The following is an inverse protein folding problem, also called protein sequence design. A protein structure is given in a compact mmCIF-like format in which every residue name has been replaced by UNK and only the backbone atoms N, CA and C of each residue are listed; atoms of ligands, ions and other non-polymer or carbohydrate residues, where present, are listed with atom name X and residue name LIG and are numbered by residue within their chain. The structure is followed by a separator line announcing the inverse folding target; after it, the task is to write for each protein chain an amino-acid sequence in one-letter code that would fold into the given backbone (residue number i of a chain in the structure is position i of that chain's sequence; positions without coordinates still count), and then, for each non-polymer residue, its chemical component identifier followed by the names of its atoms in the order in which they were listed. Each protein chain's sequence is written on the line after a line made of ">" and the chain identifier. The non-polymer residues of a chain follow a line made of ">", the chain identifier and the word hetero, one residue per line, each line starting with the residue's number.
data_IF_243705311340
#
_entry.id   IF_243705311340
#
_cell.length_a   1.000
_cell.length_b   1.000
_cell.length_c   1.000
_cell.angle_alpha   90.00
_cell.angle_beta   90.00
_cell.angle_gamma   90.00
#
_symmetry.space_group_name_H-M   'P 1'
#
loop_
_entity.id
_entity.type
_entity.pdbx_description
1 polymer ?
#
# COMPACT_ATOMS: atom_id res chain seq x y z
N UNK A 1 -19.00 16.74 -1.24
CA UNK A 1 -17.91 16.09 0.31
C UNK A 1 -17.28 14.97 -0.81
N UNK A 2 -16.50 15.57 -1.77
CA UNK A 2 -16.41 15.21 -2.85
C UNK A 2 -14.52 15.14 -3.70
N UNK A 3 -13.59 15.64 -3.28
CA UNK A 3 -12.84 16.29 -3.73
C UNK A 3 -11.57 15.77 -3.35
N UNK A 4 -11.34 14.71 -3.22
CA UNK A 4 -9.98 13.88 -2.75
C UNK A 4 -9.86 12.36 -2.79
N UNK A 5 -10.43 11.89 -3.89
CA UNK A 5 -9.70 10.44 -4.57
C UNK A 5 -7.93 10.81 -4.02
N UNK A 6 -7.86 10.37 -3.24
CA UNK A 6 -5.79 10.79 -2.26
C UNK A 6 -5.60 9.60 -3.55
N UNK A 7 -4.42 10.42 -4.05
CA UNK A 7 -3.83 9.62 -5.04
C UNK A 7 -2.93 8.05 -4.90
N UNK A 8 -3.26 7.99 -3.06
CA UNK A 8 -2.87 6.46 -3.09
C UNK A 8 -3.98 5.78 -3.47
N UNK A 9 -5.24 5.77 -3.16
CA UNK A 9 -6.26 5.52 -3.20
C UNK A 9 -6.41 5.12 -4.87
N UNK A 10 -6.00 5.99 -5.57
CA UNK A 10 -5.76 6.22 -7.33
C UNK A 10 -5.08 4.46 -7.56
N UNK A 11 -3.88 4.68 -6.75
CA UNK A 11 -2.51 3.75 -6.99
C UNK A 11 -3.15 2.31 -6.71
N UNK A 12 -4.05 2.26 -5.72
CA UNK A 12 -4.48 1.16 -5.92
C UNK A 12 -5.41 0.45 -6.54
N UNK A 13 -6.18 1.24 -6.69
CA UNK A 13 -7.28 0.83 -7.89
C UNK A 13 -6.41 0.30 -8.65
N UNK A 14 -5.52 1.24 -9.36
CA UNK A 14 -4.82 0.86 -10.76
C UNK A 14 -4.01 -0.46 -10.48
N UNK A 15 -3.63 -0.20 -9.23
CA UNK A 15 -2.56 -1.98 -9.17
C UNK A 15 -3.81 -3.00 -9.27
N UNK A 16 -4.85 -3.02 -8.62
CA UNK A 16 -5.99 -3.88 -8.48
C UNK A 16 -6.74 -4.40 -9.81
N UNK A 17 -6.67 -3.30 -10.88
CA UNK A 17 -6.92 -3.36 -11.83
C UNK A 17 -6.01 -3.78 -13.25
N UNK A 18 -4.76 -4.00 -12.76
CA UNK A 18 -3.09 -4.81 -13.45
C UNK A 18 -3.43 -6.49 -13.18
N UNK A 19 -3.95 -6.56 -12.19
CA UNK A 19 -3.75 -7.71 -11.27
C UNK A 19 -5.20 -8.98 -11.39
N UNK A 20 -6.13 -8.12 -11.02
CA UNK A 20 -7.81 -9.06 -11.72
C UNK A 20 -8.21 -7.85 -12.92
N UNK A 21 -8.58 -9.29 -13.66
CA UNK A 21 -9.11 -9.22 -14.96
C UNK A 21 -10.54 -8.87 -14.80
N UNK A 22 -11.16 -7.73 -14.16
CA UNK A 22 -12.74 -7.39 -13.45
C UNK A 22 -12.22 -6.08 -15.01
N UNK A 23 -13.57 -6.16 -15.58
CA UNK A 23 -13.71 -5.14 -16.71
C UNK A 23 -13.80 -3.76 -15.81
N UNK A 24 -14.89 -3.69 -14.70
CA UNK A 24 -15.13 -2.34 -13.64
C UNK A 24 -14.50 -2.26 -12.89
N UNK A 25 -13.00 -2.76 -12.70
CA UNK A 25 -12.07 -2.10 -12.05
C UNK A 25 -11.17 -1.61 -12.69
N UNK A 26 -11.17 -1.77 -13.85
CA UNK A 26 -10.11 -0.79 -15.30
C UNK A 26 -11.05 0.38 -15.37
N UNK A 27 -12.26 0.12 -15.70
CA UNK A 27 -13.31 1.03 -15.96
C UNK A 27 -13.09 2.46 -14.48
N UNK A 28 -13.31 1.68 -13.41
CA UNK A 28 -12.93 2.58 -12.17
C UNK A 28 -11.25 2.69 -11.52
N UNK A 29 -10.23 1.92 -12.58
CA UNK A 29 -8.99 2.33 -12.20
C UNK A 29 -8.53 3.88 -13.28
N UNK A 30 -9.13 3.97 -14.35
CA UNK A 30 -9.43 5.29 -15.31
C UNK A 30 -9.84 5.81 -15.07
N UNK A 31 -11.18 6.22 -14.31
CA UNK A 31 -11.67 7.56 -13.85
C UNK A 31 -10.86 7.60 -12.50
N UNK A 32 -10.08 6.71 -11.45
CA UNK A 32 -9.43 7.39 -10.61
C UNK A 32 -8.17 8.30 -10.63
N UNK A 33 -7.39 7.53 -12.05
CA UNK A 33 -6.17 8.10 -12.57
C UNK A 33 -5.94 9.41 -13.04
N UNK A 34 -7.30 9.80 -13.54
CA UNK A 34 -7.67 10.80 -14.64
C UNK A 34 -7.97 11.70 -13.15
N UNK A 35 -8.43 11.42 -12.03
CA UNK A 35 -8.76 12.74 -11.03
C UNK A 35 -7.20 12.90 -9.84
N UNK A 36 -6.58 11.80 -10.21
CA UNK A 36 -5.24 11.58 -9.45
C UNK A 36 -3.90 13.27 -10.52
N UNK A 37 -4.34 12.65 -11.39
CA UNK A 37 -3.51 13.59 -12.32
C UNK A 37 -3.94 14.93 -12.48
N UNK A 38 -5.40 15.25 -12.20
CA UNK A 38 -6.04 16.69 -12.15
C UNK A 38 -5.35 17.07 -10.50
N UNK A 39 -5.35 16.20 -9.73
CA UNK A 39 -5.07 16.92 -8.94
C UNK A 39 -3.17 16.73 -8.45
N UNK A 40 -2.58 16.28 -9.15
CA UNK A 40 -1.22 16.50 -8.99
C UNK A 40 -0.68 17.78 -10.06
N UNK A 41 -1.49 17.75 -10.94
CA UNK A 41 -1.05 18.87 -11.87
C UNK A 41 -1.44 20.19 -10.43
N UNK A 42 -2.46 19.99 -10.19
CA UNK A 42 -2.90 20.95 -8.63
C UNK A 42 -1.79 21.35 -7.95
N UNK A 43 -0.53 20.18 -7.56
CA UNK A 43 0.04 20.02 -6.41
C UNK A 43 -0.57 19.98 -5.41
N UNK A 44 -2.11 19.49 -5.23
CA UNK A 44 -2.60 19.04 -4.06
C UNK A 44 -2.58 17.53 -3.89
N UNK A 45 -1.89 16.68 -3.20
CA UNK A 45 -2.09 15.09 -2.67
C UNK A 45 -0.45 14.61 -2.52
N UNK A 46 -0.02 13.44 -3.07
CA UNK A 46 1.31 12.93 -2.51
C UNK A 46 2.37 13.92 -2.94
N UNK A 47 3.39 13.59 -2.33
CA UNK A 47 4.37 13.95 -2.21
C UNK A 47 5.21 13.17 -3.58
N UNK A 48 6.50 14.50 -3.91
CA UNK A 48 6.53 14.07 -5.12
C UNK A 48 7.02 12.70 -5.70
N UNK A 49 8.02 12.07 -4.53
CA UNK A 49 8.25 10.56 -4.82
C UNK A 49 7.27 9.91 -5.46
N UNK A 50 6.06 9.89 -4.51
CA UNK A 50 4.83 8.99 -4.58
C UNK A 50 4.28 8.64 -5.95
N UNK A 51 4.69 9.98 -6.96
CA UNK A 51 3.91 10.11 -8.28
C UNK A 51 4.22 8.87 -8.96
N UNK A 52 5.26 8.18 -8.59
CA UNK A 52 5.97 6.90 -9.33
C UNK A 52 4.87 5.79 -9.56
N UNK A 53 4.17 5.53 -7.98
CA UNK A 53 2.81 4.82 -7.94
C UNK A 53 1.84 5.02 -8.89
N UNK A 54 1.68 5.92 -9.28
CA UNK A 54 0.55 6.18 -10.60
C UNK A 54 1.10 6.44 -12.01
N UNK A 55 2.30 7.38 -11.89
CA UNK A 55 3.52 7.05 -13.28
C UNK A 55 4.61 6.53 -12.99
N UNK A 56 4.65 5.08 -13.51
CA UNK A 56 5.87 4.68 -13.66
C UNK A 56 7.24 5.22 -14.50
N UNK A 57 7.09 6.22 -15.14
CA UNK A 57 8.30 6.84 -15.92
C UNK A 57 8.62 8.26 -14.39
N UNK A 58 7.69 8.39 -13.66
CA UNK A 58 8.19 9.99 -12.63
C UNK A 58 9.65 9.44 -11.67
N UNK A 59 10.03 10.68 -11.75
CA UNK A 59 11.42 10.87 -11.35
C UNK A 59 11.55 11.80 -9.83
N UNK A 60 11.99 11.31 -8.94
CA UNK A 60 12.29 11.95 -7.90
C UNK A 60 13.96 12.11 -7.62
N UNK A 61 14.57 13.31 -7.36
CA UNK A 61 15.55 13.29 -6.74
C UNK A 61 16.31 12.81 -5.62
N UNK A 62 17.25 12.17 -5.18
CA UNK A 62 17.70 12.35 -3.59
C UNK A 62 17.31 12.59 -2.74
N UNK A 63 17.54 14.21 -3.01
CA UNK A 63 16.84 15.39 -1.97
C UNK A 63 15.19 15.52 -1.99
N UNK A 64 14.60 15.07 -2.63
CA UNK A 64 13.22 14.74 -3.03
C UNK A 64 13.13 13.55 -2.08
N UNK A 65 13.12 12.48 -2.34
CA UNK A 65 12.97 10.81 -1.66
C UNK A 65 13.50 11.57 0.27
N UNK A 66 14.69 12.15 0.54
CA UNK A 66 14.86 12.42 1.70
C UNK A 66 14.29 13.44 2.60
N UNK A 67 13.44 14.22 1.66
CA UNK A 67 12.91 15.48 2.54
C UNK A 67 11.61 14.88 2.42
N UNK A 68 11.30 13.73 2.11
CA UNK A 68 9.89 13.09 2.72
C UNK A 68 9.74 12.98 4.21
N UNK A 69 8.66 13.60 4.94
CA UNK A 69 8.76 14.27 6.16
C UNK A 69 7.83 12.46 6.18
N UNK A 70 8.65 12.54 8.04
CA UNK A 70 7.79 11.36 8.58
C UNK A 70 8.45 9.78 8.63
N UNK A 71 8.50 9.16 9.25
CA UNK A 71 9.62 7.75 9.24
C UNK A 71 8.88 6.82 8.29
N UNK A 72 7.49 6.71 7.93
CA UNK A 72 6.86 5.82 7.28
C UNK A 72 6.89 6.43 5.84
N UNK A 73 6.90 7.66 5.48
CA UNK A 73 7.08 8.35 4.29
C UNK A 73 8.80 8.04 3.85
N UNK A 74 9.34 8.43 4.63
CA UNK A 74 10.95 8.72 3.99
C UNK A 74 11.34 7.10 4.15
N UNK A 75 10.99 5.97 4.14
CA UNK A 75 11.28 4.41 4.21
C UNK A 75 10.70 4.14 2.82
N UNK A 76 9.28 4.48 2.69
CA UNK A 76 8.33 3.98 1.53
C UNK A 76 8.93 4.41 0.46
N UNK A 77 9.17 5.70 0.54
CA UNK A 77 9.98 6.66 -0.95
C UNK A 77 11.42 6.36 -1.31
N UNK A 78 12.37 5.89 -0.22
CA UNK A 78 13.90 5.33 -0.48
C UNK A 78 13.20 3.79 -1.46
N UNK A 79 12.64 2.87 -0.71
CA UNK A 79 11.84 1.72 -1.38
C UNK A 79 11.80 1.67 -2.99
N UNK A 80 10.81 2.72 -2.96
CA UNK A 80 10.27 2.76 -4.26
C UNK A 80 11.14 3.46 -5.05
N UNK A 81 12.20 3.76 -4.84
CA UNK A 81 13.02 4.71 -5.99
C UNK A 81 14.68 4.06 -5.59
N UNK A 82 14.64 2.68 -5.03
CA UNK A 82 16.38 2.33 -4.77
C UNK A 82 16.63 1.33 -6.03
N UNK A 83 16.04 1.25 -7.40
CA UNK A 83 16.29 1.25 -8.36
C UNK A 83 17.02 1.93 -9.11
N UNK A 84 16.97 3.32 -8.43
CA UNK A 84 17.65 4.70 -9.50
C UNK A 84 18.53 5.01 -8.68
N UNK A 85 18.32 5.07 -7.47
CA UNK A 85 18.87 5.90 -5.99
C UNK A 85 19.26 4.74 -4.93
N UNK A 86 20.28 5.32 -4.51
CA UNK A 86 21.25 4.33 -3.42
C UNK A 86 20.28 4.78 -2.29
N UNK A 87 19.79 3.95 -1.11
CA UNK A 87 19.48 3.74 -0.02
C UNK A 87 20.28 4.35 0.90
N UNK A 88 19.90 5.00 1.31
CA UNK A 88 20.47 6.36 2.39
C UNK A 88 21.29 5.46 3.61
N UNK A 89 22.25 6.19 4.27
CA UNK A 89 22.80 4.82 5.18
C UNK A 89 22.08 4.71 6.78
N UNK A 90 20.92 5.29 7.15
CA UNK A 90 20.24 5.24 7.97
C UNK A 90 19.08 4.51 7.72
N UNK A 91 18.78 4.18 6.11
CA UNK A 91 17.27 3.67 5.55
C UNK A 91 17.37 1.98 6.74
N UNK A 92 18.46 1.09 6.71
CA UNK A 92 18.02 -0.56 7.71
C UNK A 92 17.98 0.00 9.02
N UNK A 93 18.44 1.15 10.11
CA UNK A 93 17.34 1.24 11.23
C UNK A 93 16.61 1.84 11.32
N UNK A 94 15.76 2.65 9.98
CA UNK A 94 14.40 3.21 9.92
C UNK A 94 13.60 2.21 9.52
N UNK A 95 13.91 1.56 8.64
CA UNK A 95 12.84 0.03 8.03
C UNK A 95 12.90 -0.89 9.92
N UNK A 96 14.20 -0.97 10.29
CA UNK A 96 13.58 -2.16 11.55
C UNK A 96 12.85 -1.23 12.65
N UNK A 97 13.25 -0.03 13.20
CA UNK A 97 12.04 0.89 13.78
C UNK A 97 10.65 0.59 12.99
N UNK A 98 10.16 0.82 11.93
CA UNK A 98 9.02 0.69 11.64
C UNK A 98 8.56 -0.76 11.64
N UNK A 99 9.49 -2.24 11.60
CA UNK A 99 8.95 -3.22 11.52
C UNK A 99 8.27 -3.39 13.07
N UNK A 100 9.30 -2.64 14.18
CA UNK A 100 8.66 -3.38 15.45
C UNK A 100 7.96 -2.19 15.96
N UNK A 101 7.46 -1.24 15.01
CA UNK A 101 6.51 -0.04 15.80
C UNK A 101 4.79 -1.05 15.55
N UNK A 102 4.37 -1.51 15.37
CA UNK A 102 3.28 -2.17 15.20
C UNK A 102 2.43 -1.16 14.54
N UNK A 103 1.02 -1.01 14.48
CA UNK A 103 0.23 -0.10 13.38
C UNK A 103 0.45 0.14 12.12
N UNK A 104 0.24 1.25 11.77
CA UNK A 104 0.90 2.00 9.96
C UNK A 104 2.06 1.98 10.04
N UNK A 105 3.49 1.45 11.02
CA UNK A 105 4.51 1.48 11.11
C UNK A 105 4.58 -0.15 10.81
N UNK A 106 4.11 -0.32 10.75
CA UNK A 106 4.68 -2.01 10.67
C UNK A 106 4.05 -2.46 8.98
N UNK A 107 3.01 -1.95 8.60
CA UNK A 107 1.95 -2.02 7.42
C UNK A 107 2.94 -1.05 6.31
N UNK A 108 3.53 -0.22 6.75
CA UNK A 108 4.52 0.40 5.41
C UNK A 108 6.32 -0.11 5.91
N UNK A 109 6.47 -0.93 6.54
CA UNK A 109 7.40 -1.82 6.57
C UNK A 109 7.68 -2.70 5.65
N UNK A 110 6.50 -3.42 5.84
CA UNK A 110 5.86 -4.61 4.90
C UNK A 110 5.97 -4.03 3.50
N UNK A 111 5.29 -2.72 3.37
CA UNK A 111 4.92 -1.92 1.90
C UNK A 111 6.53 -2.14 1.55
N UNK A 112 7.32 -1.29 2.02
CA UNK A 112 8.99 -0.74 1.93
C UNK A 112 9.84 -2.35 1.39
N UNK A 113 9.27 -3.50 2.00
CA UNK A 113 10.18 -4.87 1.63
C UNK A 113 9.91 -5.32 0.56
N UNK A 114 8.60 -5.24 0.23
CA UNK A 114 8.05 -5.94 -0.78
C UNK A 114 8.53 -4.96 -1.96
N UNK A 115 8.54 -3.52 -2.16
CA UNK A 115 8.92 -2.65 -3.33
C UNK A 115 10.11 -2.96 -3.37
N UNK A 116 11.21 -3.33 -2.40
CA UNK A 116 12.80 -3.56 -2.44
C UNK A 116 12.78 -4.88 -3.48
N UNK A 117 11.94 -5.62 -3.39
CA UNK A 117 12.14 -6.66 -3.97
C UNK A 117 11.89 -6.90 -5.13
N UNK A 118 10.04 -5.95 -5.78
CA UNK A 118 9.90 -6.10 -7.06
C UNK A 118 10.77 -4.46 -7.75
N UNK A 119 11.20 -3.92 -7.41
CA UNK A 119 12.21 -3.21 -8.03
C UNK A 119 13.78 -3.82 -8.18
N UNK A 120 13.81 -5.21 -8.08
CA UNK A 120 14.86 -5.68 -7.70
C UNK A 120 16.68 -5.17 -7.35
N UNK A 121 16.15 -4.38 -6.00
CA UNK A 121 17.22 -3.55 -4.99
C UNK A 121 18.25 -4.94 -4.90
N UNK A 122 19.49 -4.40 -4.88
CA UNK A 122 20.65 -4.46 -4.20
C UNK A 122 20.37 -4.22 -2.99
N UNK A 123 19.87 -6.00 -1.56
CA UNK A 123 19.96 -5.21 -0.60
C UNK A 123 20.32 -6.59 0.10
N UNK A 124 20.80 -6.46 1.40
CA UNK A 124 20.91 -7.80 2.41
C UNK A 124 19.57 -8.80 2.25
N UNK A 125 19.39 -9.89 1.98
CA UNK A 125 18.58 -10.79 2.20
C UNK A 125 18.17 -10.83 3.00
N UNK A 126 19.10 -11.22 4.25
CA UNK A 126 18.71 -12.07 5.42
C UNK A 126 18.19 -10.54 6.68
N UNK A 127 18.52 -9.40 5.96
CA UNK A 127 18.59 -8.27 7.00
C UNK A 127 17.05 -7.86 6.29
N UNK A 128 16.32 -8.40 4.96
CA UNK A 128 15.39 -7.84 4.80
C UNK A 128 14.62 -8.68 5.66
N UNK A 129 14.61 -10.01 5.13
CA UNK A 129 13.92 -10.93 5.70
C UNK A 129 13.20 -10.83 7.45
N UNK A 130 14.27 -10.91 8.05
CA UNK A 130 14.39 -10.30 9.49
C UNK A 130 13.52 -9.14 9.75
N UNK A 131 13.20 -8.29 9.25
CA UNK A 131 12.67 -6.84 9.22
C UNK A 131 11.20 -7.31 8.59
N UNK A 132 11.00 -7.79 7.70
CA UNK A 132 9.35 -8.34 7.35
C UNK A 132 9.12 -9.15 8.12
N UNK A 133 9.39 -10.03 8.60
CA UNK A 133 8.91 -11.34 9.14
C UNK A 133 8.55 -10.76 10.84
N UNK A 134 9.18 -9.48 11.12
CA UNK A 134 9.20 -8.57 12.54
C UNK A 134 7.84 -8.11 11.93
N UNK A 135 7.32 -7.32 11.36
CA UNK A 135 6.46 -6.32 10.53
C UNK A 135 5.51 -7.55 10.35
N UNK A 136 5.56 -8.77 9.44
CA UNK A 136 4.30 -9.49 9.78
C UNK A 136 3.60 -10.10 10.89
N UNK A 137 4.53 -10.16 12.06
CA UNK A 137 4.02 -10.59 13.07
C UNK A 137 3.49 -9.32 13.94
N UNK A 138 3.65 -8.21 14.30
CA UNK A 138 3.11 -6.90 14.38
C UNK A 138 2.00 -7.42 13.72
N UNK A 139 1.38 -7.17 12.22
CA UNK A 139 0.34 -7.00 11.66
C UNK A 139 -0.63 -7.78 12.32
N UNK A 140 -0.14 -9.47 12.27
CA UNK A 140 -0.92 -10.41 13.14
C UNK A 140 -1.44 -9.96 14.65
N UNK A 141 -0.71 -9.69 15.02
CA UNK A 141 -0.70 -9.03 16.87
C UNK A 141 -2.23 -8.00 16.64
N UNK A 142 -2.02 -7.21 15.74
CA UNK A 142 -3.03 -5.98 15.39
C UNK A 142 -4.06 -6.71 14.77
N UNK A 143 -4.20 -7.72 14.28
CA UNK A 143 -5.57 -8.19 13.45
C UNK A 143 -6.43 -9.21 15.02
N UNK A 144 -5.27 -10.15 15.66
CA UNK A 144 -5.94 -10.44 17.01
C UNK A 144 -6.79 -9.26 17.82
N UNK A 145 -5.76 -7.87 17.88
CA UNK A 145 -6.51 -7.04 18.48
C UNK A 145 -7.59 -6.35 18.47
N UNK A 146 -8.81 -6.28 19.64
CA UNK A 146 -10.20 -5.82 19.08
C UNK A 146 -10.43 -4.46 18.98
N UNK A 147 -9.67 -3.42 18.68
CA UNK A 147 -9.52 -2.02 19.15
C UNK A 147 -9.16 -1.47 17.58
N UNK A 148 -8.04 -2.18 16.63
CA UNK A 148 -7.76 -1.28 15.67
C UNK A 148 -9.15 -0.97 14.84
N UNK A 149 -8.25 0.66 14.29
CA UNK A 149 -9.38 1.46 12.87
C UNK A 149 -9.81 0.53 12.30
N UNK A 150 -10.85 0.50 11.53
CA UNK A 150 -11.21 -0.41 10.17
C UNK A 150 -10.09 -0.02 9.18
N UNK A 151 -9.92 0.72 8.90
CA UNK A 151 -8.26 1.31 7.81
C UNK A 151 -7.29 0.63 8.17
N UNK A 152 -6.83 0.70 9.52
CA UNK A 152 -5.18 0.41 9.91
C UNK A 152 -5.86 -1.53 10.14
N UNK A 153 -6.68 -1.80 9.89
CA UNK A 153 -7.42 -3.56 9.59
C UNK A 153 -7.53 -3.88 8.30
N UNK A 154 -7.94 -3.11 7.43
CA UNK A 154 -7.78 -3.36 6.38
C UNK A 154 -6.88 -3.01 5.46
N UNK A 155 -5.76 -1.96 5.89
CA UNK A 155 -3.83 -2.00 5.40
C UNK A 155 -3.54 -3.32 5.97
N UNK A 156 -3.51 -3.60 7.06
CA UNK A 156 -2.90 -4.96 7.77
C UNK A 156 -3.05 -6.37 6.73
N UNK A 157 -4.60 -6.54 6.50
CA UNK A 157 -4.75 -7.33 5.61
C UNK A 157 -4.49 -7.45 4.15
N UNK A 158 -4.43 -6.16 3.91
CA UNK A 158 -3.78 -6.04 2.45
C UNK A 158 -2.13 -5.88 2.13
N UNK A 159 -1.46 -5.85 3.34
CA UNK A 159 -0.19 -5.61 3.54
C UNK A 159 0.09 -7.55 3.70
N UNK A 160 -0.36 -8.29 4.46
CA UNK A 160 -0.52 -9.59 4.64
C UNK A 160 -0.68 -10.52 3.30
N UNK A 161 -1.66 -9.88 2.33
CA UNK A 161 -2.14 -10.55 1.07
C UNK A 161 -0.78 -10.45 0.05
N UNK A 162 -0.05 -8.99 0.15
CA UNK A 162 0.87 -8.27 -0.44
C UNK A 162 2.00 -8.91 -0.32
N UNK A 163 2.79 -9.23 1.38
CA UNK A 163 4.15 -10.17 1.38
C UNK A 163 3.89 -11.52 0.77
N UNK A 164 2.44 -12.05 0.60
CA UNK A 164 2.09 -13.27 0.36
C UNK A 164 1.94 -14.34 1.34
N UNK A 165 1.60 -13.37 2.68
CA UNK A 165 1.27 -14.36 3.76
C UNK A 165 -0.50 -14.60 3.85
N UNK A 166 -1.04 -15.32 2.62
CA UNK A 166 -2.95 -14.80 2.25
C UNK A 166 -3.38 -15.97 3.53
N UNK A 167 -2.87 -16.93 4.13
CA UNK A 167 -3.16 -18.11 4.99
C UNK A 167 -3.09 -17.17 6.42
N UNK A 168 -2.72 -15.85 6.77
CA UNK A 168 -2.27 -15.05 7.67
C UNK A 168 -3.30 -14.13 7.68
N UNK A 169 -3.89 -13.71 6.85
CA UNK A 169 -5.13 -12.53 6.67
C UNK A 169 -6.17 -13.65 7.23
N UNK A 170 -6.54 -14.88 6.62
CA UNK A 170 -7.73 -15.73 7.42
C UNK A 170 -9.33 -15.40 7.00
N UNK A 171 -9.80 -16.18 6.97
CA UNK A 171 -11.76 -16.23 6.55
C UNK A 171 -12.24 -15.62 7.67
N UNK A 172 -11.77 -15.39 8.62
CA UNK A 172 -12.33 -15.35 10.47
C UNK A 172 -12.15 -13.34 10.18
N UNK A 173 -10.57 -13.26 9.90
CA UNK A 173 -10.24 -11.47 9.67
C UNK A 173 -11.17 -10.85 8.42
N UNK A 174 -11.02 -11.48 7.60
CA UNK A 174 -12.18 -11.22 6.05
C UNK A 174 -13.63 -11.23 6.23
N UNK A 175 -14.16 -11.69 6.75
CA UNK A 175 -15.59 -11.96 7.64
C UNK A 175 -15.81 -10.68 8.40
N UNK A 176 -14.52 -10.23 9.60
CA UNK A 176 -14.82 -9.10 10.32
C UNK A 176 -14.35 -7.75 9.83
N UNK A 177 -13.92 -8.04 8.47
CA UNK A 177 -14.40 -6.73 7.48
C UNK A 177 -15.44 -6.53 6.66
N UNK A 178 -15.55 -7.40 6.23
CA UNK A 178 -16.97 -7.46 5.73
C UNK A 178 -18.51 -7.15 6.43
N UNK A 179 -18.16 -7.81 7.91
CA UNK A 179 -19.07 -6.72 8.99
C UNK A 179 -19.40 -5.74 9.15
N UNK A 180 -18.08 -5.16 8.71
CA UNK A 180 -18.18 -3.06 8.88
C UNK A 180 -18.50 -2.13 7.56
N UNK A 181 -18.35 -2.96 6.52
CA UNK A 181 -19.15 -2.57 5.41
C UNK A 181 -20.35 -1.74 5.60
N UNK A 182 -20.53 -0.13 5.10
CA UNK A 182 -21.66 0.24 4.30
C UNK A 182 -22.77 -0.06 3.42
N UNK A 183 -23.47 0.44 3.88
CA UNK A 183 -24.64 0.30 2.69
C UNK A 183 -24.45 0.88 1.28
N UNK A 184 -23.35 1.95 1.02
CA UNK A 184 -23.26 2.55 -0.04
C UNK A 184 -21.83 1.41 -0.17
N UNK A 185 -21.74 -0.04 0.40
CA UNK A 185 -20.23 -1.05 -0.40
C UNK A 185 -18.85 -0.57 0.31
N UNK A 186 -18.36 0.72 0.60
CA UNK A 186 -17.48 1.05 0.97
C UNK A 186 -17.32 1.23 2.64
N UNK A 187 -16.01 1.70 2.97
CA UNK A 187 -15.50 1.55 4.26
C UNK A 187 -15.11 2.42 4.97
N UNK A 188 -15.40 3.25 5.72
CA UNK A 188 -14.88 4.66 6.73
C UNK A 188 -13.59 4.42 7.27
N UNK A 189 -12.88 5.38 7.84
CA UNK A 189 -11.21 5.25 8.43
C UNK A 189 -11.93 4.23 9.74
N UNK A 190 -12.56 4.80 10.47
CA UNK A 190 -13.09 4.37 11.61
C UNK A 190 -14.55 3.75 12.09
N UNK A 191 -14.74 2.95 12.65
CA UNK A 191 -16.45 2.32 12.62
C UNK A 191 -17.52 3.74 12.98
N UNK A 192 -17.13 5.07 13.73
CA UNK A 192 -17.55 6.00 14.28
C UNK A 192 -17.80 7.00 13.30
N UNK A 193 -16.83 7.13 12.05
CA UNK A 193 -17.44 8.06 10.71
C UNK A 193 -18.46 7.24 10.09
N UNK A 194 -19.38 8.53 9.88
CA UNK A 194 -20.27 8.74 8.50
C UNK A 194 -19.94 8.34 7.45
N UNK A 195 -19.04 8.66 7.03
CA UNK A 195 -18.29 8.55 5.64
C UNK A 195 -18.21 7.64 5.09
N UNK A 196 -18.02 6.62 3.97
CA UNK A 196 -16.73 5.63 3.61
C UNK A 196 -15.47 6.75 2.73
N UNK A 197 -14.49 5.77 3.10
CA UNK A 197 -12.91 6.27 2.86
C UNK A 197 -12.42 6.26 1.53
N UNK A 198 -12.30 6.94 0.66
CA UNK A 198 -11.52 6.18 -0.77
C UNK A 198 -10.52 5.01 -0.58
N UNK A 199 -9.42 5.54 0.17
CA UNK A 199 -8.01 4.77 0.68
C UNK A 199 -8.70 3.82 1.48
N UNK A 200 -9.14 3.05 2.39
CA UNK A 200 -9.99 2.38 2.90
C UNK A 200 -10.45 1.48 2.12
N UNK A 201 -11.73 1.90 1.77
CA UNK A 201 -12.30 1.14 0.50
C UNK A 201 -12.10 0.61 -0.24
N UNK A 202 -10.38 1.19 -0.85
CA UNK A 202 -9.65 0.32 -2.14
C UNK A 202 -8.97 -0.69 -1.49
N UNK A 203 -8.12 -0.45 -0.06
CA UNK A 203 -8.14 -1.47 0.67
C UNK A 203 -8.80 -3.41 1.16
N UNK A 204 -10.07 -2.49 1.42
CA UNK A 204 -11.05 -3.43 1.42
C UNK A 204 -11.38 -4.22 0.48
N UNK A 205 -11.53 -3.41 -0.64
CA UNK A 205 -11.53 -4.17 -2.24
C UNK A 205 -10.57 -4.90 -2.37
N UNK A 206 -9.59 -4.72 -2.49
CA UNK A 206 -7.96 -5.40 -2.60
C UNK A 206 -7.98 -6.62 -1.83
N UNK A 207 -8.50 -6.91 -0.40
CA UNK A 207 -8.37 -7.96 0.69
C UNK A 207 -9.89 -8.76 0.35
N UNK A 208 -11.23 -8.50 -0.35
CA UNK A 208 -11.74 -9.17 -1.03
C UNK A 208 -11.66 -9.75 -2.14
N UNK A 209 -10.92 -8.86 -3.39
CA UNK A 209 -10.19 -10.17 -4.32
C UNK A 209 -9.81 -10.77 -4.19
N UNK A 210 -8.48 -10.75 -2.90
CA UNK A 210 -7.27 -11.63 -2.58
C UNK A 210 -8.12 -12.64 -2.56
N UNK A 211 -8.75 -12.96 -1.57
CA UNK A 211 -9.93 -13.54 -0.97
C UNK A 211 -10.89 -14.78 -1.95
N UNK A 212 -11.31 -13.85 -2.79
CA UNK A 212 -11.96 -14.38 -4.04
C UNK A 212 -10.65 -14.94 -5.01
N UNK A 213 -9.91 -14.77 -5.39
CA UNK A 213 -8.79 -15.28 -6.12
C UNK A 213 -7.46 -15.67 -5.46
N UNK A 214 -7.54 -16.66 -4.99
CA UNK A 214 -6.37 -16.96 -4.13
C UNK A 214 -5.58 -17.33 -5.41
N UNK A 215 -5.42 -17.98 -6.32
CA UNK A 215 -4.84 -18.36 -7.16
C UNK A 215 -4.06 -17.53 -8.72
N UNK A 216 -4.41 -16.37 -8.14
CA UNK A 216 -4.40 -15.40 -9.07
C UNK A 216 -2.74 -14.86 -9.11
N UNK A 217 -2.31 -14.87 -10.35
CA UNK A 217 -0.95 -14.39 -11.24
C UNK A 217 -0.42 -13.29 -10.04
N UNK A 218 0.70 -12.75 -9.66
CA UNK A 218 0.84 -11.51 -8.86
C UNK A 218 1.66 -10.30 -10.12
N UNK A 219 1.24 -9.48 -10.04
CA UNK A 219 2.01 -8.27 -10.77
C UNK A 219 2.55 -7.67 -9.57
N UNK A 220 3.77 -6.93 -9.98
CA UNK A 220 4.27 -5.67 -9.32
C UNK A 220 3.51 -4.42 -8.92
N UNK A 221 3.73 -3.70 -7.69
CA UNK A 221 2.51 -2.50 -7.44
C UNK A 221 3.36 -1.29 -8.25
N UNK A 222 4.59 -1.78 -8.39
CA UNK A 222 5.61 -1.12 -9.26
C UNK A 222 5.16 -1.13 -10.70
N UNK A 223 4.69 -1.16 -11.87
CA UNK A 223 4.86 -1.27 -13.27
C UNK A 223 6.27 -0.82 -13.87
N UNK A 224 6.86 -1.47 -14.27
CA UNK A 224 7.93 -1.41 -14.92
C UNK A 224 7.65 -0.54 -16.40
N UNK A 225 8.30 0.63 -16.37
CA UNK A 225 7.85 0.94 -18.25
C UNK A 225 8.27 0.29 -18.90
N UNK A 226 7.25 0.23 -20.16
CA UNK A 226 7.77 -0.93 -21.35
C UNK A 226 8.58 -0.02 -21.96
N UNK A 227 9.96 -0.57 -22.23
CA UNK A 227 11.08 -0.45 -22.92
C UNK A 227 10.71 0.04 -24.28
N UNK A 228 10.94 0.93 -24.64
CA UNK A 228 11.14 1.65 -26.02
C UNK A 228 12.04 1.02 -26.53
#
# INVERSE_FOLDING_TARGET
>A
MEDAWAADAAALIAYLARVFDEPRLRALAQSALARADAAVAARQGLTRPFYRLIDPGARASADEVRGVVGLTGSVTAQALHCDRLPLAPDFWPALQRLASGGGYASTHAVLASVWLQENGCEVDARRLAVSRDEAVRKLVELLDGATAPTDLRAEALAMLNYAGQPALAGARHVAALLDVQRDDGGWALAVDRDASHPHTTALALWVLLEARHPQRTRAPMISRPVGN
#
